data_IF_100780349860
#
_entry.id   IF_100780349860
#
_cell.length_a   1.000
_cell.length_b   1.000
_cell.length_c   1.000
_cell.angle_alpha   90.00
_cell.angle_beta   90.00
_cell.angle_gamma   90.00
#
_symmetry.space_group_name_H-M   'P 1'
#
loop_
_entity.id
_entity.type
_entity.pdbx_description
1 polymer ?
#
# COMPACT_ATOMS: atom_id res chain seq x y z
N UNK A 1 -41.87 32.47 -50.55
CA UNK A 1 -41.87 31.77 -52.09
C UNK A 1 -40.64 30.44 -51.99
N UNK A 2 -41.05 29.57 -51.50
CA UNK A 2 -41.04 28.06 -52.21
C UNK A 2 -39.99 27.47 -52.07
N UNK A 3 -40.09 26.10 -50.95
CA UNK A 3 -41.08 25.24 -51.41
C UNK A 3 -39.25 24.00 -51.77
N UNK A 4 -38.86 23.11 -50.82
CA UNK A 4 -39.77 21.92 -50.49
C UNK A 4 -39.07 20.80 -51.10
N UNK A 5 -38.75 19.58 -50.29
CA UNK A 5 -37.99 18.41 -50.85
C UNK A 5 -37.16 17.71 -51.02
N UNK A 6 -37.05 16.52 -50.56
CA UNK A 6 -37.55 15.68 -49.92
C UNK A 6 -36.48 14.82 -49.22
N UNK A 7 -36.17 14.30 -47.81
CA UNK A 7 -37.07 12.97 -47.60
C UNK A 7 -36.43 11.59 -48.14
N UNK A 8 -35.41 10.85 -47.80
CA UNK A 8 -35.67 9.83 -46.41
C UNK A 8 -34.28 9.11 -46.58
N UNK A 9 -34.00 8.60 -45.17
CA UNK A 9 -34.19 7.49 -44.59
C UNK A 9 -33.64 6.98 -42.82
N UNK A 10 -34.79 6.10 -42.68
CA UNK A 10 -34.81 6.40 -40.97
C UNK A 10 -34.86 5.08 -40.54
N UNK A 11 -34.00 4.24 -39.50
CA UNK A 11 -34.08 3.36 -39.51
C UNK A 11 -33.00 2.82 -38.76
N UNK A 12 -32.46 1.88 -37.57
CA UNK A 12 -33.95 2.07 -35.87
C UNK A 12 -32.64 1.06 -35.15
N UNK A 13 -32.34 2.12 -33.94
CA UNK A 13 -32.31 1.02 -32.47
C UNK A 13 -32.72 2.08 -31.76
N UNK A 14 -34.21 1.90 -31.14
CA UNK A 14 -34.35 2.37 -29.98
C UNK A 14 -35.20 1.06 -29.55
N UNK A 15 -34.61 0.81 -28.34
CA UNK A 15 -35.12 -0.62 -27.17
C UNK A 15 -33.85 -1.19 -26.71
N UNK A 16 -33.56 -0.71 -25.57
CA UNK A 16 -34.70 -1.14 -24.10
C UNK A 16 -33.84 -0.27 -22.90
N UNK A 17 -34.79 0.31 -22.50
CA UNK A 17 -34.70 1.00 -21.11
C UNK A 17 -35.97 0.36 -20.20
N UNK A 18 -35.23 -0.95 -19.48
CA UNK A 18 -36.34 -1.27 -18.59
C UNK A 18 -35.81 -0.96 -17.20
N UNK A 19 -36.89 -0.20 -16.39
CA UNK A 19 -36.92 -0.06 -14.79
C UNK A 19 -36.41 -1.35 -14.45
N UNK A 20 -35.38 -1.87 -13.41
CA UNK A 20 -35.71 -3.05 -12.67
C UNK A 20 -35.72 -2.30 -11.46
N UNK A 21 -37.23 -2.48 -10.99
CA UNK A 21 -37.60 -2.37 -9.58
C UNK A 21 -36.69 -4.24 -9.11
N UNK A 22 -35.96 -3.47 -8.20
CA UNK A 22 -35.54 -4.55 -7.10
C UNK A 22 -36.09 -4.14 -5.66
N UNK A 23 -36.63 -5.35 -5.71
CA UNK A 23 -37.34 -5.72 -4.38
C UNK A 23 -36.26 -6.01 -3.67
N UNK A 24 -36.46 -5.30 -2.56
CA UNK A 24 -35.99 -5.63 -0.98
C UNK A 24 -36.40 -6.29 -0.40
N UNK A 25 -35.65 -8.14 -0.12
CA UNK A 25 -35.71 -9.19 0.21
C UNK A 25 -35.13 -8.08 1.83
N UNK A 26 -36.17 -8.74 2.96
CA UNK A 26 -35.69 -8.75 3.97
C UNK A 26 -34.65 -10.02 4.64
N UNK A 27 -33.56 -9.58 4.64
CA UNK A 27 -32.77 -10.73 5.22
C UNK A 27 -32.23 -9.97 6.79
N UNK A 28 -32.37 -11.82 7.35
CA UNK A 28 -32.24 -11.28 8.89
C UNK A 28 -30.90 -11.22 9.23
N UNK A 29 -30.06 -10.66 10.68
CA UNK A 29 -29.16 -11.07 10.42
C UNK A 29 -28.40 -12.20 10.15
N UNK A 30 -27.33 -12.16 9.51
CA UNK A 30 -26.71 -13.66 8.30
C UNK A 30 -25.26 -13.40 9.68
N UNK A 31 -25.33 -14.09 10.00
CA UNK A 31 -23.69 -14.94 10.26
C UNK A 31 -22.89 -14.60 9.43
N UNK A 32 -21.67 -14.30 9.67
CA UNK A 32 -20.83 -14.27 8.58
C UNK A 32 -20.49 -15.35 7.72
N UNK A 33 -20.52 -15.96 6.69
CA UNK A 33 -19.81 -17.20 6.35
C UNK A 33 -18.28 -17.35 6.60
N UNK A 34 -18.20 -18.50 6.54
CA UNK A 34 -16.74 -18.89 7.21
C UNK A 34 -15.85 -18.50 5.88
N UNK A 35 -14.92 -17.57 6.46
CA UNK A 35 -13.88 -17.08 5.50
C UNK A 35 -13.05 -18.43 4.54
N UNK A 36 -13.45 -18.44 2.81
CA UNK A 36 -13.07 -18.89 1.95
C UNK A 36 -11.46 -19.01 2.20
N UNK A 37 -10.66 -20.32 2.37
CA UNK A 37 -9.03 -20.48 1.99
C UNK A 37 -8.54 -19.45 1.26
N UNK A 38 -7.17 -18.85 2.01
CA UNK A 38 -6.67 -17.73 1.26
C UNK A 38 -6.43 -18.61 0.40
N UNK A 39 -5.78 -18.31 -0.93
CA UNK A 39 -4.98 -18.87 -2.19
C UNK A 39 -3.75 -19.08 -1.52
N UNK A 40 -3.59 -20.45 -2.03
CA UNK A 40 -2.25 -20.97 -1.30
C UNK A 40 -2.00 -21.74 0.19
N UNK A 41 -3.21 -21.31 0.71
CA UNK A 41 -2.93 -21.98 2.05
C UNK A 41 -3.82 -23.41 2.48
N UNK A 42 -3.41 -24.50 2.80
CA UNK A 42 -4.09 -26.12 2.81
C UNK A 42 -5.20 -25.82 3.57
N UNK A 43 -6.21 -26.72 3.32
CA UNK A 43 -7.39 -26.72 4.07
C UNK A 43 -7.21 -27.16 5.52
N UNK A 44 -6.63 -28.32 5.74
CA UNK A 44 -6.30 -28.51 7.27
C UNK A 44 -5.63 -27.73 7.78
N UNK A 45 -4.78 -26.72 7.24
CA UNK A 45 -4.02 -25.21 7.95
C UNK A 45 -5.57 -24.15 8.42
N UNK A 46 -6.67 -24.35 7.55
CA UNK A 46 -7.36 -22.89 7.81
C UNK A 46 -8.23 -23.70 9.15
N UNK A 47 -8.58 -24.85 8.43
CA UNK A 47 -9.65 -25.54 9.97
C UNK A 47 -8.67 -25.82 11.19
N UNK A 48 -7.33 -26.09 11.48
CA UNK A 48 -6.49 -25.51 12.27
C UNK A 48 -6.73 -24.33 13.34
N UNK A 49 -6.76 -22.87 12.33
CA UNK A 49 -6.47 -21.73 13.32
C UNK A 49 -8.32 -21.45 13.23
N UNK A 50 -9.17 -22.47 12.52
CA UNK A 50 -10.39 -22.09 13.01
C UNK A 50 -11.13 -22.93 14.31
N UNK A 51 -10.25 -23.69 14.63
CA UNK A 51 -10.81 -24.82 15.72
C UNK A 51 -9.86 -24.74 17.10
N UNK A 52 -8.28 -24.32 17.10
CA UNK A 52 -7.44 -24.42 17.72
C UNK A 52 -7.07 -22.86 18.17
N UNK A 53 -6.88 -22.25 16.91
CA UNK A 53 -6.52 -20.58 16.88
C UNK A 53 -6.99 -19.82 17.75
N UNK A 54 -8.65 -20.18 18.11
CA UNK A 54 -9.23 -19.41 19.09
C UNK A 54 -8.51 -19.60 20.46
N UNK A 55 -8.45 -20.99 20.89
CA UNK A 55 -7.67 -21.20 21.77
C UNK A 55 -6.35 -20.36 22.62
N UNK A 56 -5.61 -20.59 21.34
CA UNK A 56 -4.13 -19.90 21.34
C UNK A 56 -4.11 -18.51 22.08
N UNK A 57 -5.12 -17.78 21.35
CA UNK A 57 -5.25 -15.94 21.40
C UNK A 57 -5.96 -15.78 22.87
N UNK A 58 -6.50 -16.79 23.57
CA UNK A 58 -7.14 -16.41 24.74
C UNK A 58 -6.96 -15.90 25.52
N UNK A 59 -5.13 -15.98 25.90
CA UNK A 59 -4.33 -15.23 26.67
C UNK A 59 -4.07 -13.89 26.42
N UNK A 60 -4.54 -12.97 24.82
CA UNK A 60 -4.27 -12.20 24.14
C UNK A 60 -5.65 -11.06 25.17
N UNK A 61 -6.82 -11.61 25.34
CA UNK A 61 -7.94 -11.01 26.03
C UNK A 61 -9.13 -11.57 24.77
N UNK A 62 -10.20 -11.23 25.98
CA UNK A 62 -11.47 -12.16 25.02
C UNK A 62 -12.68 -11.31 23.67
N UNK A 63 -13.38 -11.91 23.10
CA UNK A 63 -13.47 -12.08 22.36
C UNK A 63 -12.85 -11.52 20.34
N UNK A 64 -11.46 -11.90 20.74
CA UNK A 64 -10.51 -12.30 19.51
C UNK A 64 -11.67 -13.22 18.44
N UNK A 65 -11.36 -12.98 17.34
CA UNK A 65 -11.53 -13.48 15.74
C UNK A 65 -10.10 -13.37 15.56
N UNK A 66 -10.02 -14.53 14.56
CA UNK A 66 -8.44 -14.50 13.50
C UNK A 66 -8.66 -14.16 12.66
N UNK A 67 -8.01 -13.38 11.76
CA UNK A 67 -7.96 -13.05 10.42
C UNK A 67 -7.37 -14.24 10.01
N UNK A 68 -7.59 -14.11 8.20
CA UNK A 68 -7.33 -15.43 7.31
C UNK A 68 -5.92 -16.02 7.21
N UNK A 69 -5.07 -16.93 7.53
CA UNK A 69 -3.77 -17.76 7.42
C UNK A 69 -3.11 -17.05 5.99
N UNK A 70 -2.03 -16.69 6.44
CA UNK A 70 -1.15 -16.53 5.53
C UNK A 70 0.24 -17.31 5.94
N UNK A 71 0.79 -17.95 4.49
CA UNK A 71 1.83 -18.70 4.27
C UNK A 71 2.84 -17.40 4.20
N UNK A 72 3.77 -18.01 5.26
CA UNK A 72 5.07 -17.41 5.93
C UNK A 72 6.00 -17.41 4.44
N UNK A 73 6.64 -16.66 4.35
CA UNK A 73 8.27 -16.97 2.85
C UNK A 73 9.28 -16.53 3.62
N UNK A 74 10.59 -16.76 3.22
CA UNK A 74 11.75 -15.97 3.64
C UNK A 74 12.46 -15.29 1.97
N UNK A 75 12.70 -14.43 2.29
CA UNK A 75 13.81 -14.21 1.53
C UNK A 75 14.71 -15.04 0.47
N UNK A 76 14.90 -15.56 -0.61
CA UNK A 76 15.83 -16.66 -1.27
C UNK A 76 17.27 -16.06 -0.87
N UNK A 77 17.84 -16.86 -0.80
CA UNK A 77 19.15 -16.90 -0.50
C UNK A 77 20.34 -16.34 -2.07
N UNK A 78 19.81 -16.83 -3.07
CA UNK A 78 20.37 -16.16 -3.86
C UNK A 78 19.67 -14.71 -4.39
N UNK A 79 18.26 -14.52 -3.81
CA UNK A 79 17.63 -12.84 -3.87
C UNK A 79 18.49 -12.47 -3.14
N UNK A 80 19.04 -12.80 -2.01
CA UNK A 80 19.28 -12.10 -0.87
C UNK A 80 21.20 -12.07 -1.36
N UNK A 81 21.75 -12.45 -1.92
CA UNK A 81 23.08 -12.36 -3.16
C UNK A 81 23.28 -11.66 -3.72
N UNK A 82 22.50 -11.11 -4.52
CA UNK A 82 22.11 -10.26 -5.70
C UNK A 82 22.29 -11.01 -6.98
N UNK A 83 22.07 -12.31 -7.12
CA UNK A 83 21.81 -12.93 -7.89
C UNK A 83 20.03 -13.26 -8.81
N UNK A 84 19.82 -13.42 -9.85
CA UNK A 84 18.69 -13.62 -10.15
C UNK A 84 17.63 -15.03 -10.38
N UNK A 85 17.16 -14.53 -9.30
CA UNK A 85 16.23 -16.41 -8.99
C UNK A 85 14.94 -15.89 -9.92
N UNK A 86 14.69 -16.93 -10.09
CA UNK A 86 12.99 -17.60 -10.20
C UNK A 86 11.92 -16.49 -9.93
N UNK A 87 12.12 -16.49 -8.73
CA UNK A 87 11.33 -16.09 -7.26
C UNK A 87 11.72 -15.51 -6.45
N UNK A 88 11.77 -14.29 -5.99
CA UNK A 88 12.71 -13.62 -4.87
C UNK A 88 12.38 -13.79 -3.59
N UNK A 89 11.35 -14.90 -3.01
CA UNK A 89 10.93 -15.36 -1.71
C UNK A 89 10.97 -17.07 -1.82
N UNK A 90 11.27 -17.86 -1.08
CA UNK A 90 11.30 -19.17 -0.55
C UNK A 90 10.21 -19.54 0.97
N UNK A 91 8.78 -19.95 0.11
CA UNK A 91 7.79 -20.45 1.17
C UNK A 91 8.15 -21.34 2.27
N UNK A 92 8.19 -21.39 3.56
CA UNK A 92 8.18 -22.01 4.13
C UNK A 92 7.12 -22.60 5.41
N UNK A 93 7.09 -23.81 5.87
CA UNK A 93 5.87 -24.41 6.66
C UNK A 93 5.40 -23.96 7.97
N UNK A 94 5.37 -22.27 7.55
CA UNK A 94 5.06 -21.88 8.75
C UNK A 94 3.63 -20.70 8.09
N UNK A 95 2.62 -20.65 9.11
CA UNK A 95 1.44 -19.83 8.68
C UNK A 95 1.19 -18.50 9.94
N UNK A 96 0.80 -17.42 9.22
CA UNK A 96 0.33 -16.58 10.54
C UNK A 96 -0.83 -16.05 10.03
N UNK A 97 -1.60 -15.70 11.43
CA UNK A 97 -2.99 -15.29 10.91
C UNK A 97 -3.04 -13.67 12.83
N UNK A 98 -3.46 -12.38 12.14
CA UNK A 98 -3.92 -11.49 12.98
C UNK A 98 -4.71 -12.02 13.92
N UNK A 99 -4.74 -11.45 15.32
CA UNK A 99 -5.98 -11.36 16.29
C UNK A 99 -6.14 -10.50 16.08
N UNK A 100 -8.01 -10.30 15.83
CA UNK A 100 -8.59 -8.98 16.25
C UNK A 100 -9.40 -9.05 17.20
N UNK A 101 -9.53 -8.04 17.99
CA UNK A 101 -10.61 -8.00 18.97
C UNK A 101 -11.85 -7.33 17.97
N UNK A 102 -13.47 -7.97 18.19
CA UNK A 102 -14.67 -7.28 17.78
C UNK A 102 -14.73 -6.03 18.11
N UNK A 103 -14.84 -4.70 17.54
CA UNK A 103 -14.58 -3.38 18.19
C UNK A 103 -16.12 -3.17 17.92
N UNK A 104 -16.95 -2.17 18.39
CA UNK A 104 -18.31 -2.02 18.24
C UNK A 104 -18.20 -1.27 16.86
N UNK A 105 -16.92 0.08 16.59
CA UNK A 105 -17.15 0.84 15.43
C UNK A 105 -16.04 0.35 14.77
N UNK A 106 -15.04 -0.41 14.92
CA UNK A 106 -13.78 -0.80 13.99
C UNK A 106 -13.56 -1.98 14.88
N UNK A 107 -13.05 -3.01 14.11
CA UNK A 107 -11.92 -4.42 14.21
C UNK A 107 -10.65 -4.10 15.22
N UNK A 108 -9.94 -3.92 16.13
CA UNK A 108 -8.84 -3.87 16.44
C UNK A 108 -7.90 -4.81 16.51
N UNK A 109 -6.53 -4.77 15.75
CA UNK A 109 -5.83 -5.40 15.94
C UNK A 109 -5.06 -5.61 17.11
N UNK A 110 -5.23 -7.07 17.73
CA UNK A 110 -4.23 -7.00 19.05
C UNK A 110 -2.84 -7.66 19.11
N UNK A 111 -2.83 -9.00 18.04
CA UNK A 111 -1.25 -9.23 18.09
C UNK A 111 -1.80 -10.15 16.81
N UNK A 112 -0.61 -11.58 16.94
CA UNK A 112 -0.62 -12.47 16.08
C UNK A 112 -0.19 -14.03 16.60
N UNK A 113 -0.84 -14.53 15.69
CA UNK A 113 -1.20 -16.52 15.61
C UNK A 113 -0.04 -16.99 14.80
N UNK A 114 1.08 -17.78 15.46
CA UNK A 114 2.19 -18.55 14.25
C UNK A 114 2.07 -19.86 14.33
N UNK A 115 1.80 -20.74 13.45
CA UNK A 115 1.79 -22.18 13.02
C UNK A 115 2.87 -22.75 12.34
N UNK A 116 3.03 -23.84 12.80
CA UNK A 116 4.18 -24.61 11.41
C UNK A 116 3.88 -25.89 11.30
N UNK A 117 4.05 -26.63 10.22
CA UNK A 117 3.91 -27.74 10.38
C UNK A 117 5.59 -28.90 11.25
N UNK A 118 5.10 -29.40 12.04
CA UNK A 118 6.28 -30.19 12.64
C UNK A 118 6.05 -31.57 12.74
N UNK A 119 6.34 -32.73 12.36
CA UNK A 119 6.41 -34.09 12.80
C UNK A 119 5.17 -34.28 11.93
N UNK A 120 4.87 -34.00 10.87
CA UNK A 120 3.91 -34.16 9.91
C UNK A 120 2.42 -33.47 10.71
N UNK A 121 2.27 -32.78 11.50
CA UNK A 121 0.92 -32.13 12.35
C UNK A 121 1.57 -30.79 12.04
N UNK A 122 0.28 -29.69 12.32
CA UNK A 122 0.32 -28.73 12.25
C UNK A 122 0.55 -28.17 14.10
N UNK A 123 1.65 -27.30 14.58
CA UNK A 123 1.55 -26.90 16.29
C UNK A 123 1.69 -25.33 15.83
N UNK A 124 1.58 -25.13 17.31
CA UNK A 124 1.61 -23.65 17.81
C UNK A 124 2.93 -23.26 17.94
N UNK A 125 3.60 -22.36 17.24
CA UNK A 125 4.93 -21.83 16.99
C UNK A 125 4.90 -20.77 18.59
N UNK A 126 4.04 -19.88 18.14
CA UNK A 126 4.05 -18.58 18.96
C UNK A 126 3.17 -17.53 19.17
N UNK A 127 2.99 -17.11 19.97
CA UNK A 127 1.22 -15.63 20.11
C UNK A 127 2.03 -14.73 21.18
N UNK A 128 2.34 -13.41 20.09
CA UNK A 128 2.80 -12.52 20.27
C UNK A 128 2.10 -11.12 19.87
N UNK A 129 1.78 -9.91 21.09
CA UNK A 129 1.41 -8.74 21.25
C UNK A 129 1.83 -8.16 20.15
N UNK A 130 1.37 -8.09 18.85
CA UNK A 130 2.03 -7.23 18.04
C UNK A 130 0.72 -7.01 17.42
N UNK A 131 0.36 -6.04 17.85
CA UNK A 131 -0.51 -5.08 17.08
C UNK A 131 -0.47 -4.66 15.61
N UNK A 132 0.97 -4.48 15.78
CA UNK A 132 1.36 -3.31 14.34
C UNK A 132 1.36 -4.48 13.25
N UNK A 133 2.16 -5.40 13.27
CA UNK A 133 1.67 -6.80 11.85
C UNK A 133 0.52 -7.04 12.56
N UNK A 134 -0.15 -7.18 13.36
CA UNK A 134 -1.49 -7.84 13.09
C UNK A 134 -2.53 -6.29 12.21
N UNK A 135 -2.54 -5.86 12.32
CA UNK A 135 -3.03 -4.84 11.31
C UNK A 135 -2.33 -4.66 10.37
N UNK A 136 -1.05 -5.13 10.02
CA UNK A 136 -0.60 -4.71 8.64
C UNK A 136 -1.00 -6.06 7.92
N UNK A 137 -1.38 -7.32 8.80
CA UNK A 137 -2.11 -8.25 8.06
C UNK A 137 -3.20 -8.64 7.81
N UNK A 138 -3.92 -7.58 8.55
CA UNK A 138 -5.48 -7.81 8.73
C UNK A 138 -5.83 -6.63 7.16
N UNK A 139 -4.77 -5.95 6.83
CA UNK A 139 -4.96 -4.75 5.16
C UNK A 139 -4.52 -5.70 4.35
N UNK A 140 -3.65 -6.17 4.43
CA UNK A 140 -2.93 -6.89 3.05
C UNK A 140 -3.49 -7.28 2.19
N UNK A 141 -3.56 -6.92 1.13
CA UNK A 141 -4.51 -8.07 0.46
C UNK A 141 -4.59 -9.07 0.21
N UNK A 142 -5.02 -10.16 -0.27
CA UNK A 142 -5.48 -11.66 -0.63
C UNK A 142 -4.08 -11.56 -1.39
N UNK A 143 -3.45 -12.78 -1.42
CA UNK A 143 -2.53 -12.90 -2.46
C UNK A 143 -0.76 -12.44 -2.48
N UNK A 144 -0.84 -11.68 -1.52
CA UNK A 144 0.50 -11.23 -0.79
C UNK A 144 1.48 -12.28 -0.61
N UNK A 145 2.81 -12.49 -0.88
CA UNK A 145 3.78 -13.28 0.06
C UNK A 145 4.02 -12.13 1.07
N UNK A 146 3.87 -12.90 2.30
CA UNK A 146 4.34 -12.27 3.29
C UNK A 146 5.64 -12.98 3.94
N UNK A 147 6.64 -12.10 3.91
CA UNK A 147 8.24 -12.36 4.07
C UNK A 147 8.55 -12.42 5.35
N UNK A 148 9.34 -12.90 6.14
CA UNK A 148 9.53 -12.90 7.18
C UNK A 148 11.25 -12.41 7.19
N UNK A 149 12.03 -11.84 7.69
CA UNK A 149 13.26 -11.58 7.77
C UNK A 149 13.92 -11.60 9.10
N UNK A 150 14.77 -12.67 10.32
CA UNK A 150 14.89 -12.63 11.24
C UNK A 150 16.26 -11.72 11.03
N UNK A 151 16.78 -11.18 10.44
CA UNK A 151 18.19 -10.18 10.13
C UNK A 151 17.73 -8.94 10.66
N UNK A 152 16.38 -8.35 10.86
CA UNK A 152 15.86 -7.27 10.94
C UNK A 152 14.20 -7.07 12.04
N UNK A 153 14.34 -8.48 12.33
CA UNK A 153 13.27 -8.60 13.36
C UNK A 153 11.88 -8.04 12.68
N UNK A 154 11.98 -7.92 10.99
CA UNK A 154 11.14 -7.61 10.16
C UNK A 154 9.82 -8.24 9.47
N UNK A 155 9.16 -7.86 8.70
CA UNK A 155 7.90 -8.07 7.87
C UNK A 155 7.93 -7.42 6.82
N UNK A 156 8.07 -8.32 5.48
CA UNK A 156 8.28 -7.59 3.77
C UNK A 156 6.18 -8.24 3.68
N UNK A 157 6.08 -6.99 2.96
CA UNK A 157 4.87 -7.76 1.79
C UNK A 157 5.16 -7.90 0.47
N UNK A 158 4.47 -9.02 -0.25
CA UNK A 158 5.51 -9.18 -2.02
C UNK A 158 4.12 -9.34 -2.90
N UNK A 159 4.12 -8.26 -3.96
CA UNK A 159 2.68 -8.81 -4.56
C UNK A 159 3.28 -7.81 -5.85
N UNK A 160 2.65 -8.58 -7.00
CA UNK A 160 2.69 -8.25 -8.26
C UNK A 160 4.06 -7.32 -8.74
N UNK A 161 5.39 -8.15 -8.09
CA UNK A 161 6.89 -7.27 -8.04
C UNK A 161 7.39 -6.37 -7.34
N UNK A 162 6.18 -5.84 -6.31
CA UNK A 162 6.80 -4.79 -5.73
C UNK A 162 6.59 -5.71 -4.16
N UNK A 163 7.89 -4.50 -3.32
CA UNK A 163 7.55 -4.86 -1.82
C UNK A 163 7.62 -3.74 -1.04
N UNK A 164 6.90 -3.91 0.00
CA UNK A 164 6.85 -2.92 1.14
C UNK A 164 6.80 -3.39 2.63
N UNK A 165 7.27 -2.43 3.29
CA UNK A 165 7.53 -3.32 4.62
C UNK A 165 6.20 -3.06 5.43
N UNK A 166 6.13 -3.92 6.16
CA UNK A 166 4.81 -3.96 7.37
C UNK A 166 5.00 -4.27 8.44
N UNK A 167 6.37 -4.29 8.96
CA UNK A 167 6.82 -3.78 10.18
C UNK A 167 8.12 -2.54 10.86
N UNK A 168 7.68 -1.94 12.09
CA UNK A 168 9.10 -1.27 11.95
C UNK A 168 10.32 -1.61 11.60
N UNK A 169 10.38 -3.34 11.68
CA UNK A 169 12.14 -3.59 11.85
C UNK A 169 12.42 -3.66 10.58
N UNK A 170 11.11 -3.85 9.58
CA UNK A 170 11.12 -4.12 8.05
C UNK A 170 11.22 -2.54 7.43
N UNK A 171 10.57 -0.90 8.19
CA UNK A 171 10.56 0.24 7.54
C UNK A 171 12.17 0.66 8.07
N UNK A 172 13.07 -0.14 8.86
CA UNK A 172 14.24 0.41 9.06
C UNK A 172 14.93 0.08 7.86
N UNK A 173 14.94 -0.69 6.99
CA UNK A 173 15.39 -1.27 6.07
C UNK A 173 14.83 -0.81 4.52
N UNK A 174 13.55 -0.38 4.62
CA UNK A 174 12.58 -0.30 3.50
C UNK A 174 11.58 0.87 4.00
N UNK A 175 11.55 2.47 3.78
CA UNK A 175 10.22 2.99 3.81
C UNK A 175 9.60 2.75 2.97
N UNK A 176 9.35 2.77 2.00
CA UNK A 176 8.27 2.47 0.94
C UNK A 176 8.06 1.32 0.16
N UNK A 177 7.48 1.65 -0.91
CA UNK A 177 6.89 0.21 -2.18
C UNK A 177 8.30 0.34 -2.82
N UNK A 178 9.19 -0.39 -3.30
CA UNK A 178 9.74 -0.89 -4.17
C UNK A 178 9.77 -1.88 -5.37
N UNK A 179 10.11 -1.94 -6.60
CA UNK A 179 9.96 -2.93 -7.48
C UNK A 179 11.28 -4.47 -6.87
N UNK A 180 10.89 -5.54 -6.66
CA UNK A 180 11.58 -6.48 -6.19
C UNK A 180 13.30 -5.94 -6.88
N UNK A 181 13.18 -6.14 -8.00
CA UNK A 181 14.96 -5.93 -8.59
C UNK A 181 15.32 -4.85 -7.94
N UNK A 182 14.88 -3.80 -7.68
CA UNK A 182 15.43 -2.40 -6.85
C UNK A 182 15.88 -2.77 -5.44
N UNK A 183 15.22 -3.81 -5.12
CA UNK A 183 15.01 -3.65 -3.70
C UNK A 183 16.45 -4.83 -3.49
N UNK A 184 16.30 -6.36 -4.55
CA UNK A 184 17.88 -7.07 -4.52
C UNK A 184 19.10 -6.06 -4.40
N UNK A 185 19.12 -5.26 -5.49
CA UNK A 185 20.44 -4.73 -5.09
C UNK A 185 21.03 -3.83 -4.35
N UNK A 186 19.66 -3.24 -3.18
CA UNK A 186 20.13 -2.51 -2.27
C UNK A 186 20.39 -3.80 -1.21
N UNK A 187 19.22 -4.69 -0.84
CA UNK A 187 19.39 -5.89 0.11
C UNK A 187 20.64 -7.02 0.09
N UNK A 188 21.44 -7.07 -1.38
CA UNK A 188 22.78 -7.22 -1.19
C UNK A 188 23.51 -6.44 -1.00
N UNK A 189 23.51 -5.22 -1.10
CA UNK A 189 24.36 -4.33 -1.00
C UNK A 189 24.36 -4.17 0.35
N UNK A 190 22.92 -4.14 0.89
CA UNK A 190 23.40 -4.32 2.81
C UNK A 190 23.96 -4.70 3.50
N UNK A 191 23.09 -5.98 2.64
CA UNK A 191 23.58 -7.90 3.58
C UNK A 191 25.42 -8.00 3.52
N UNK A 192 26.07 -7.83 2.25
CA UNK A 192 27.06 -8.37 1.87
C UNK A 192 28.06 -7.13 1.46
N UNK A 193 28.77 -6.66 1.79
CA UNK A 193 30.38 -7.32 1.08
C UNK A 193 29.80 -8.05 -0.44
N UNK A 194 30.24 -6.65 -1.10
CA UNK A 194 29.71 -6.90 -2.47
C UNK A 194 30.68 -7.96 -2.93
N UNK A 195 30.23 -8.81 -4.02
CA UNK A 195 30.97 -10.17 -4.73
C UNK A 195 32.49 -9.59 -5.10
N UNK A 196 33.52 -9.76 -4.55
CA UNK A 196 35.03 -8.79 -5.46
C UNK A 196 34.73 -8.71 -6.50
N UNK A 197 34.12 -7.75 -7.36
CA UNK A 197 34.36 -7.46 -8.51
C UNK A 197 35.69 -7.92 -9.00
N UNK A 198 35.48 -9.16 -10.02
CA UNK A 198 36.56 -9.50 -10.77
C UNK A 198 37.24 -8.26 -11.25
N UNK A 199 38.27 -7.86 -10.61
CA UNK A 199 38.94 -7.35 -10.84
C UNK A 199 39.59 -7.72 -12.24
N UNK A 200 39.50 -7.14 -13.36
CA UNK A 200 40.28 -7.07 -14.82
C UNK A 200 41.59 -6.80 -14.43
N UNK A 201 42.62 -7.88 -14.39
CA UNK A 201 44.25 -7.69 -13.97
C UNK A 201 44.56 -6.76 -14.53
N UNK A 202 44.18 -5.91 -14.60
CA UNK A 202 44.99 -4.50 -15.20
C UNK A 202 46.61 -4.55 -14.53
N UNK A 203 47.68 -4.66 -15.21
CA UNK A 203 48.87 -4.42 -14.74
C UNK A 203 49.56 -3.33 -14.49
N UNK A 204 50.27 -3.08 -13.55
CA UNK A 204 50.82 -1.74 -13.24
C UNK A 204 51.18 -0.45 -14.42
N UNK A 205 50.10 0.54 -14.09
CA UNK A 205 51.06 1.77 -14.10
C UNK A 205 50.38 3.04 -13.70
N UNK A 206 51.23 3.78 -12.90
CA UNK A 206 51.94 4.53 -11.48
C UNK A 206 51.20 5.63 -12.17
N UNK A 207 50.75 6.50 -11.01
CA UNK A 207 50.61 7.46 -11.30
C UNK A 207 49.01 8.17 -10.96
N UNK A 208 49.03 8.60 -10.06
CA UNK A 208 48.55 9.81 -8.94
C UNK A 208 46.77 9.57 -8.39
N UNK A 209 47.28 9.48 -7.07
CA UNK A 209 46.45 8.90 -6.10
C UNK A 209 44.93 10.10 -6.06
N UNK A 210 44.07 9.81 -6.68
CA UNK A 210 42.53 10.29 -6.47
C UNK A 210 41.61 9.07 -5.40
N UNK A 211 41.34 9.52 -4.59
CA UNK A 211 40.64 9.14 -3.30
C UNK A 211 39.17 8.41 -3.90
N UNK A 212 38.81 7.27 -3.81
CA UNK A 212 38.09 6.45 -4.29
C UNK A 212 36.43 6.60 -3.32
N UNK A 213 36.46 7.46 -2.45
CA UNK A 213 35.38 8.13 -1.77
C UNK A 213 34.39 8.91 -2.63
N UNK A 214 34.41 8.79 -3.68
CA UNK A 214 33.16 9.66 -4.44
C UNK A 214 32.19 8.87 -5.13
N UNK A 215 31.51 7.75 -4.85
CA UNK A 215 30.09 7.07 -5.45
C UNK A 215 29.15 7.44 -4.67
N UNK A 216 29.74 7.15 -2.98
CA UNK A 216 28.89 7.36 -2.16
C UNK A 216 28.35 8.45 -1.91
N UNK A 217 28.92 10.03 -2.03
CA UNK A 217 28.90 11.17 -2.02
C UNK A 217 27.50 11.75 -2.90
N UNK A 218 27.74 11.32 -4.20
CA UNK A 218 26.88 11.42 -5.26
C UNK A 218 25.26 10.63 -4.95
N UNK A 219 25.14 9.90 -4.53
CA UNK A 219 23.71 8.77 -4.13
C UNK A 219 22.73 9.76 -3.11
N UNK A 220 23.93 9.85 -2.08
CA UNK A 220 23.09 10.71 -0.60
C UNK A 220 22.43 12.04 -1.06
N UNK A 221 23.57 12.88 -2.15
CA UNK A 221 23.54 14.27 -2.70
C UNK A 221 21.82 14.15 -3.36
N UNK A 222 21.48 13.12 -4.57
CA UNK A 222 20.51 12.62 -5.40
C UNK A 222 19.44 12.22 -4.39
N UNK A 223 19.11 11.84 -3.57
CA UNK A 223 18.51 10.82 -2.47
C UNK A 223 17.95 12.53 -1.66
N UNK A 224 18.55 13.45 -1.18
CA UNK A 224 18.34 14.43 -0.93
C UNK A 224 17.94 15.85 -1.76
N UNK A 225 18.32 15.59 -3.25
CA UNK A 225 17.87 16.37 -3.80
C UNK A 225 16.58 16.02 -4.14
N UNK A 226 16.34 14.88 -4.26
CA UNK A 226 14.88 14.52 -4.77
C UNK A 226 13.75 14.66 -3.73
N UNK A 227 14.41 14.50 -2.14
CA UNK A 227 13.53 15.00 -1.34
C UNK A 227 13.26 16.71 -0.85
N UNK A 228 13.99 17.01 -1.12
CA UNK A 228 13.92 18.88 -1.10
C UNK A 228 13.17 19.05 -2.10
N UNK A 229 13.27 18.52 -3.41
CA UNK A 229 12.44 18.80 -4.82
C UNK A 229 10.58 18.39 -4.13
N UNK A 230 10.54 16.87 -4.00
CA UNK A 230 9.47 16.71 -3.45
C UNK A 230 8.60 17.74 -2.70
N UNK A 231 9.60 17.95 -1.65
CA UNK A 231 8.81 19.11 -0.11
C UNK A 231 8.41 20.53 -0.92
N UNK A 232 9.25 20.56 -2.40
CA UNK A 232 9.16 22.14 -2.68
C UNK A 232 7.46 21.83 -3.77
N UNK A 233 7.11 20.77 -4.12
CA UNK A 233 5.95 20.51 -5.02
C UNK A 233 4.74 20.12 -3.90
N UNK A 234 4.96 20.11 -2.87
CA UNK A 234 4.30 19.94 -2.01
C UNK A 234 3.58 21.37 -1.07
N UNK A 235 4.95 21.86 -0.61
CA UNK A 235 4.71 23.15 -0.83
C UNK A 235 3.71 24.12 -1.22
N UNK A 236 4.48 23.88 -2.63
CA UNK A 236 3.68 24.62 -3.97
C UNK A 236 1.68 23.72 -4.39
N UNK A 237 1.78 22.86 -3.41
CA UNK A 237 0.34 22.46 -4.16
C UNK A 237 -0.62 23.08 -2.96
N UNK A 238 -0.14 23.16 -1.64
CA UNK A 238 -0.31 23.69 -0.55
C UNK A 238 -1.20 25.05 -1.10
N UNK A 239 -0.25 25.89 -1.38
CA UNK A 239 -0.83 27.39 -1.67
C UNK A 239 -1.65 27.57 -2.69
N UNK A 240 -1.46 26.56 -3.55
CA UNK A 240 -2.89 26.50 -4.86
C UNK A 240 -4.07 26.00 -4.32
N UNK A 241 -4.47 25.37 -3.19
CA UNK A 241 -5.48 25.12 -2.29
C UNK A 241 -6.00 26.24 -1.57
N UNK A 242 -4.63 26.86 -0.66
CA UNK A 242 -5.35 28.15 -0.01
C UNK A 242 -5.53 29.22 -0.92
N UNK A 243 -4.75 29.37 -2.05
CA UNK A 243 -5.16 30.41 -2.98
C UNK A 243 -6.55 30.64 -3.33
N UNK A 244 -6.70 29.25 -3.89
CA UNK A 244 -8.31 28.93 -4.20
C UNK A 244 -9.47 29.01 -3.32
N UNK A 245 -8.89 28.58 -1.89
CA UNK A 245 -9.98 28.63 -0.89
C UNK A 245 -10.11 30.83 -0.59
N UNK A 246 -8.76 31.24 -0.81
CA UNK A 246 -9.16 32.83 -0.77
C UNK A 246 -9.80 33.33 -1.74
N UNK A 247 -9.97 32.99 -2.89
CA UNK A 247 -10.48 33.26 -3.81
C UNK A 247 -12.18 33.06 -4.16
N UNK A 248 -12.38 32.09 -3.47
CA UNK A 248 -13.58 31.65 -3.03
C UNK A 248 -14.79 32.04 -2.15
N UNK A 249 -13.88 32.72 -1.00
CA UNK A 249 -13.94 33.63 -0.20
C UNK A 249 -14.13 35.34 -0.20
N UNK A 250 -13.49 35.72 -1.60
CA UNK A 250 -13.91 37.21 -1.90
C UNK A 250 -15.25 37.37 -1.61
N UNK A 251 -15.86 38.16 -0.83
CA UNK A 251 -17.61 38.82 -1.79
C UNK A 251 -17.82 38.89 -2.72
N UNK A 252 -18.67 38.98 -3.38
CA UNK A 252 -19.40 39.33 -4.70
C UNK A 252 -19.27 41.05 -4.48
N UNK A 253 -18.76 41.57 -5.44
CA UNK A 253 -19.08 42.81 -5.61
C UNK A 253 -20.26 43.61 -5.48
N UNK A 254 -20.32 43.83 -4.72
CA UNK A 254 -20.97 44.72 -3.97
C UNK A 254 -22.10 45.83 -5.24
N UNK A 255 -23.12 44.75 -6.09
CA UNK A 255 -23.56 45.60 -7.27
C UNK A 255 -24.26 46.95 -6.47
N UNK A 256 -23.46 48.13 -6.46
CA UNK A 256 -23.98 49.47 -6.00
C UNK A 256 -24.86 49.92 -7.05
N UNK A 257 -26.26 49.84 -6.05
CA UNK A 257 -27.28 50.10 -6.63
C UNK A 257 -27.52 51.48 -6.25
N UNK A 258 -28.19 52.21 -7.32
CA UNK A 258 -27.57 53.84 -7.73
C UNK A 258 -28.25 54.25 -6.26
N UNK A 259 -27.66 55.51 -5.93
CA UNK A 259 -28.55 56.83 -5.62
C UNK A 259 -28.16 57.75 -6.96
N UNK A 260 -29.20 58.00 -7.83
CA UNK A 260 -29.20 58.95 -8.04
C UNK A 260 -29.22 60.67 -8.07
N UNK A 261 -27.97 61.28 -7.72
CA UNK A 261 -28.08 62.75 -7.53
C UNK A 261 -27.70 63.47 -8.90
N UNK A 262 -28.56 63.88 -9.70
CA UNK A 262 -28.76 64.74 -10.64
C UNK A 262 -28.14 66.41 -10.75
N UNK A 263 -27.00 66.52 -10.94
CA UNK A 263 -26.82 68.31 -10.67
C UNK A 263 -28.02 68.76 -11.82
N UNK A 264 -29.00 69.86 -11.52
CA UNK A 264 -29.81 70.83 -11.84
C UNK A 264 -28.43 71.62 -12.60
N UNK A 265 -29.07 71.63 -13.99
CA UNK A 265 -28.95 73.14 -14.78
C UNK A 265 -29.63 74.20 -14.23
N UNK A 266 -28.84 74.95 -13.19
CA UNK A 266 -29.25 76.40 -13.55
C UNK A 266 -28.75 77.20 -14.95
N UNK A 267 -29.92 77.53 -15.25
CA UNK A 267 -29.71 78.32 -16.28
C UNK A 267 -29.15 80.00 -15.41
N UNK A 268 -28.14 80.68 -16.16
CA UNK A 268 -28.35 82.25 -16.18
C UNK A 268 -29.01 82.55 -16.68
N UNK A 269 -30.01 83.49 -16.74
CA UNK A 269 -30.61 84.66 -17.37
C UNK A 269 -29.24 85.45 -17.34
N UNK A 270 -29.63 86.46 -18.12
CA UNK A 270 -28.34 87.62 -18.34
C UNK A 270 -27.62 87.58 -19.60
#
# INVERSE_FOLDING_TARGET
>A
MTSRRLVTLLLAAAALLHPVVATAATDGPSEPPPSAPATGVPAEVSDWFAEEGGDAVADLGEELTLGPARRVATWNEAYVAGEEPEVPATPVQEWVAAAVRRGAEAPEAVGVVRAGAADGSLQLLDVTEDAELAAALHEVPSGTVVIRDDTVEGWFGLLDGEVWPLTEGARSVLQGSLPAEVFQEFLAAWRGEAPPAAVPSTTEDDGGTLSPLIPIGVIVLAGAGVAILLLRQYRQADSRIAADVHAGMAPPPEDGDGDGDGPRQERPEG
#
